data_IF_021653123181
#
_entry.id   IF_021653123181
#
_cell.length_a   1.000
_cell.length_b   1.000
_cell.length_c   1.000
_cell.angle_alpha   90.00
_cell.angle_beta   90.00
_cell.angle_gamma   90.00
#
_symmetry.space_group_name_H-M   'P 1'
#
loop_
_entity.id
_entity.type
_entity.pdbx_description
1 polymer ?
#
# COMPACT_ATOMS: atom_id res chain seq x y z
N UNK A 1 -24.17 -15.57 0.09
CA UNK A 1 -23.19 -15.42 -0.66
C UNK A 1 -22.35 -13.90 -0.31
N UNK A 2 -20.94 -14.41 0.64
CA UNK A 2 -20.49 -14.22 1.60
C UNK A 2 -19.70 -12.82 0.71
N UNK A 3 -19.53 -11.43 1.25
CA UNK A 3 -19.59 -10.61 0.58
C UNK A 3 -17.46 -10.73 0.89
N UNK A 4 -16.99 -10.81 -0.05
CA UNK A 4 -15.03 -10.83 0.07
C UNK A 4 -14.76 -9.38 0.17
N UNK A 5 -14.61 -9.00 1.33
CA UNK A 5 -14.21 -7.60 1.60
C UNK A 5 -12.87 -7.79 1.12
N UNK A 6 -11.95 -6.40 0.56
CA UNK A 6 -11.10 -6.24 -0.15
C UNK A 6 -9.79 -5.47 1.41
N UNK A 7 -9.40 -6.78 1.89
CA UNK A 7 -8.66 -6.37 2.84
C UNK A 7 -7.06 -5.63 1.94
N UNK A 8 -6.84 -4.66 1.80
CA UNK A 8 -5.53 -3.84 1.40
C UNK A 8 -5.00 -3.50 2.72
N UNK A 9 -3.83 -4.88 3.56
CA UNK A 9 -2.77 -4.30 4.39
C UNK A 9 -1.90 -2.81 3.84
N UNK A 10 -1.72 -1.86 4.66
CA UNK A 10 -0.94 -0.66 3.94
C UNK A 10 -0.84 -0.40 6.26
N UNK A 11 0.67 -0.21 5.17
CA UNK A 11 1.67 -0.26 6.62
C UNK A 11 1.85 1.50 6.81
N UNK A 12 1.35 2.28 7.79
CA UNK A 12 1.74 3.49 7.27
C UNK A 12 2.33 4.29 8.78
N UNK A 13 2.91 5.62 8.48
CA UNK A 13 3.83 6.14 9.55
C UNK A 13 2.87 7.32 9.66
N UNK A 14 2.29 7.62 10.47
CA UNK A 14 1.43 9.06 11.16
C UNK A 14 2.28 10.00 12.05
N UNK A 15 2.67 11.24 11.51
CA UNK A 15 3.05 12.32 12.60
C UNK A 15 2.06 13.28 12.31
N UNK A 16 1.93 13.51 13.58
CA UNK A 16 0.43 14.71 14.06
C UNK A 16 1.13 15.69 14.63
N UNK A 17 0.53 16.77 14.66
CA UNK A 17 0.71 18.03 15.65
C UNK A 17 -0.33 18.84 14.74
N UNK A 18 -1.63 19.43 15.43
CA UNK A 18 -2.92 20.44 15.06
C UNK A 18 -3.68 21.26 16.19
N UNK A 19 -3.26 22.01 16.11
CA UNK A 19 -3.56 22.97 16.81
C UNK A 19 -5.58 23.42 16.40
N UNK A 20 -6.21 23.67 17.19
CA UNK A 20 -7.29 23.71 17.55
C UNK A 20 -7.81 25.18 17.40
N UNK A 21 -8.25 25.62 16.50
CA UNK A 21 -9.36 26.40 16.67
C UNK A 21 -10.89 26.59 16.06
N UNK A 22 -11.72 26.83 17.05
CA UNK A 22 -13.01 26.81 17.32
C UNK A 22 -13.67 27.64 15.90
N UNK A 23 -14.89 27.14 15.15
CA UNK A 23 -16.33 28.15 15.58
C UNK A 23 -17.21 27.22 13.98
N UNK A 24 -18.29 27.52 14.65
CA UNK A 24 -19.28 27.40 13.95
C UNK A 24 -20.07 25.98 13.88
N UNK A 25 -21.23 25.23 14.91
CA UNK A 25 -22.06 24.01 14.34
C UNK A 25 -22.68 24.22 13.27
N UNK A 26 -22.54 23.81 12.36
CA UNK A 26 -23.45 22.95 11.08
C UNK A 26 -23.90 22.01 11.70
N UNK A 27 -25.42 21.56 11.56
CA UNK A 27 -25.85 20.56 11.94
C UNK A 27 -24.82 19.60 11.28
N UNK A 28 -24.48 18.76 12.38
CA UNK A 28 -23.99 17.50 12.47
C UNK A 28 -24.53 15.84 11.38
N UNK A 29 -23.79 15.98 10.33
CA UNK A 29 -23.97 15.20 9.32
C UNK A 29 -23.72 13.91 9.92
N UNK A 30 -24.50 13.15 10.42
CA UNK A 30 -24.08 11.82 11.48
C UNK A 30 -23.16 10.83 9.96
N UNK A 31 -21.98 11.18 9.88
CA UNK A 31 -21.28 10.43 8.97
C UNK A 31 -21.95 8.33 9.36
N UNK A 32 -21.60 7.90 8.28
CA UNK A 32 -21.97 6.52 8.14
C UNK A 32 -20.77 5.81 9.15
N UNK A 33 -21.50 4.92 10.53
CA UNK A 33 -20.77 4.22 11.26
C UNK A 33 -20.14 2.87 10.34
N UNK A 34 -20.99 2.17 9.61
CA UNK A 34 -20.47 0.90 8.90
C UNK A 34 -19.65 1.04 7.61
N UNK A 35 -18.98 0.00 7.28
CA UNK A 35 -18.02 0.11 6.19
C UNK A 35 -18.98 0.39 4.66
N UNK A 36 -18.69 1.17 3.83
CA UNK A 36 -19.58 1.00 2.45
C UNK A 36 -18.88 -0.31 1.73
N UNK A 37 -20.18 -1.13 1.56
CA UNK A 37 -19.74 -1.55 0.34
C UNK A 37 -19.75 -1.53 -0.95
N UNK A 38 -18.04 -2.06 -1.70
CA UNK A 38 -17.23 -1.79 -2.67
C UNK A 38 -17.56 -3.06 -3.79
N UNK A 39 -18.84 -2.40 -4.61
CA UNK A 39 -18.88 -3.19 -5.63
C UNK A 39 -17.99 -3.11 -6.95
N UNK A 40 -17.51 -4.59 -7.25
CA UNK A 40 -16.73 -5.20 -8.52
C UNK A 40 -17.23 -5.97 -9.27
N UNK A 41 -16.68 -5.67 -10.56
CA UNK A 41 -17.13 -6.76 -11.42
C UNK A 41 -16.66 -8.33 -11.15
N UNK A 42 -16.89 -9.68 -11.68
CA UNK A 42 -16.04 -10.12 -11.66
C UNK A 42 -14.30 -10.25 -12.30
N UNK A 43 -14.45 -9.88 -13.54
CA UNK A 43 -13.06 -9.38 -13.90
C UNK A 43 -12.68 -8.90 -13.56
N UNK A 44 -12.81 -7.14 -12.80
CA UNK A 44 -12.27 -6.69 -11.85
C UNK A 44 -11.90 -7.14 -10.09
N UNK A 45 -12.60 -8.50 -10.00
CA UNK A 45 -11.73 -8.81 -8.93
C UNK A 45 -11.01 -10.25 -9.08
N UNK A 46 -10.63 -10.34 -10.62
CA UNK A 46 -9.75 -11.64 -10.97
C UNK A 46 -8.43 -10.55 -11.11
N UNK A 47 -8.57 -9.62 -11.47
CA UNK A 47 -7.62 -8.56 -11.38
C UNK A 47 -6.93 -8.05 -10.42
N UNK A 48 -7.46 -7.93 -9.13
CA UNK A 48 -7.32 -7.68 -8.19
C UNK A 48 -6.83 -8.69 -7.22
N UNK A 49 -7.34 -10.14 -7.38
CA UNK A 49 -6.82 -11.13 -6.91
C UNK A 49 -5.43 -11.72 -7.83
N UNK A 50 -5.07 -10.83 -8.83
CA UNK A 50 -3.60 -11.47 -10.04
C UNK A 50 -2.89 -10.91 -9.13
N UNK A 51 -3.05 -8.92 -9.08
CA UNK A 51 -2.88 -7.86 -7.64
C UNK A 51 -2.22 -8.44 -6.75
N UNK A 52 -2.98 -8.80 -6.17
CA UNK A 52 -2.81 -9.64 -4.59
C UNK A 52 -1.92 -11.11 -4.65
N UNK A 53 -1.75 -11.59 -5.75
CA UNK A 53 -0.91 -12.74 -5.87
C UNK A 53 0.43 -12.05 -6.08
N UNK A 54 0.56 -11.35 -7.04
CA UNK A 54 1.73 -10.48 -7.43
C UNK A 54 2.50 -10.12 -6.15
N UNK A 55 1.65 -9.25 -4.96
CA UNK A 55 2.26 -8.63 -4.18
C UNK A 55 2.49 -9.95 -3.01
N UNK A 56 2.24 -11.30 -3.04
CA UNK A 56 3.15 -11.93 -2.08
C UNK A 56 3.69 -12.68 -2.81
N UNK A 57 4.42 -12.52 -3.92
CA UNK A 57 5.86 -13.25 -4.85
C UNK A 57 6.46 -12.27 -4.85
N UNK A 58 5.85 -10.81 -4.33
CA UNK A 58 7.11 -9.87 -4.47
C UNK A 58 7.80 -9.72 -3.29
N UNK A 59 6.85 -9.75 -2.11
CA UNK A 59 7.39 -9.66 -1.26
C UNK A 59 7.92 -10.49 -0.51
N UNK A 60 8.39 -11.89 -0.89
CA UNK A 60 9.16 -12.66 -0.61
C UNK A 60 10.37 -12.57 -0.94
N UNK A 61 10.64 -12.02 -1.93
CA UNK A 61 12.03 -11.82 -2.36
C UNK A 61 12.67 -10.38 -1.71
N UNK A 62 12.06 -9.71 -1.29
CA UNK A 62 11.86 -8.48 -0.63
C UNK A 62 12.50 -8.85 1.05
N UNK A 63 11.59 -9.43 1.74
CA UNK A 63 12.14 -9.99 3.05
C UNK A 63 13.32 -10.88 2.60
N UNK A 64 13.57 -11.54 2.05
CA UNK A 64 14.46 -12.54 1.73
C UNK A 64 16.15 -11.46 1.45
N UNK A 65 15.60 -10.58 0.74
CA UNK A 65 17.09 -9.68 0.18
C UNK A 65 17.73 -8.67 1.37
N UNK A 66 16.58 -8.70 2.37
CA UNK A 66 16.94 -7.94 3.63
C UNK A 66 17.57 -8.61 4.74
N UNK A 67 18.43 -7.66 5.62
CA UNK A 67 19.12 -8.28 7.06
C UNK A 67 18.17 -8.64 8.11
N UNK A 68 18.14 -9.56 8.68
CA UNK A 68 17.18 -9.59 9.77
C UNK A 68 17.30 -8.85 10.64
N UNK A 69 15.89 -8.20 11.25
CA UNK A 69 15.39 -7.49 11.81
C UNK A 69 15.41 -5.88 10.87
N UNK A 70 15.67 -5.82 9.91
CA UNK A 70 15.23 -5.05 9.33
C UNK A 70 13.75 -4.39 8.83
N UNK A 71 12.86 -3.19 8.97
CA UNK A 71 11.88 -2.78 8.85
C UNK A 71 11.44 -2.52 7.39
N UNK A 72 10.66 -3.64 7.15
CA UNK A 72 10.36 -3.78 5.61
C UNK A 72 8.66 -3.20 5.43
N UNK A 73 8.53 -2.05 4.31
CA UNK A 73 7.16 -1.83 3.62
C UNK A 73 7.15 -1.80 2.54
N UNK A 74 6.47 -2.25 1.71
CA UNK A 74 6.21 -2.06 0.14
C UNK A 74 4.76 -2.00 0.31
N UNK A 75 4.36 -1.24 -0.95
CA UNK A 75 2.94 -0.56 -1.38
C UNK A 75 2.73 -1.65 -2.89
N UNK A 76 1.62 -2.45 -2.56
CA UNK A 76 1.59 -3.61 -3.67
C UNK A 76 0.68 -2.79 -4.64
N UNK A 77 -0.23 -2.41 -4.51
CA UNK A 77 -1.08 -1.54 -5.11
C UNK A 77 -0.23 -0.25 -5.76
N UNK A 78 0.63 0.30 -5.80
CA UNK A 78 1.79 1.71 -5.74
C UNK A 78 2.25 0.88 -6.66
N UNK A 79 3.18 -0.28 -6.69
CA UNK A 79 4.25 -1.36 -7.58
C UNK A 79 2.91 -1.72 -8.77
N UNK A 80 1.89 -2.42 -8.60
CA UNK A 80 1.10 -2.66 -9.49
C UNK A 80 0.53 -1.58 -10.25
N UNK A 81 0.78 -0.56 -9.73
CA UNK A 81 -0.57 0.71 -10.88
C UNK A 81 1.01 1.18 -11.54
N UNK A 82 1.59 1.25 -11.21
CA UNK A 82 3.11 1.81 -11.79
C UNK A 82 3.41 0.72 -13.21
N UNK A 83 3.28 -0.50 -13.10
CA UNK A 83 4.08 -1.36 -13.68
C UNK A 83 2.36 -1.87 -14.81
N UNK A 84 1.11 -1.40 -14.58
CA UNK A 84 0.43 -1.72 -15.35
C UNK A 84 0.11 -0.32 -16.05
N UNK A 85 0.50 0.85 -15.69
CA UNK A 85 1.07 2.01 -16.56
C UNK A 85 1.61 1.69 -17.72
N UNK A 86 3.20 1.20 -17.08
CA UNK A 86 3.85 0.60 -18.54
C UNK A 86 3.48 -0.14 -19.51
N UNK A 87 2.52 -1.15 -19.12
CA UNK A 87 1.78 -2.08 -20.19
C UNK A 87 0.78 -1.17 -21.16
N UNK A 88 0.49 -0.07 -21.25
CA UNK A 88 -0.06 1.03 -22.27
C UNK A 88 0.82 1.58 -23.25
N UNK A 89 2.51 1.68 -22.48
CA UNK A 89 3.38 1.89 -23.84
C UNK A 89 4.28 0.33 -24.30
N UNK A 90 4.21 -0.58 -23.77
CA UNK A 90 5.19 -1.78 -23.92
C UNK A 90 4.25 -2.61 -25.40
N UNK A 91 5.11 -3.57 -25.96
CA UNK A 91 4.57 -4.31 -26.93
C UNK A 91 5.17 -5.20 -27.28
N UNK A 92 4.98 -6.24 -27.47
CA UNK A 92 5.64 -7.53 -28.06
C UNK A 92 6.48 -8.09 -26.73
N UNK A 93 7.24 -8.79 -26.87
CA UNK A 93 7.82 -9.39 -25.52
C UNK A 93 7.64 -8.39 -24.16
N UNK A 94 8.31 -7.30 -24.39
CA UNK A 94 7.99 -6.33 -23.15
C UNK A 94 6.52 -6.75 -22.17
N UNK A 95 5.91 -6.33 -23.03
CA UNK A 95 4.03 -6.69 -22.68
C UNK A 95 3.54 -7.69 -21.73
N UNK A 96 4.32 -9.10 -22.65
CA UNK A 96 3.97 -10.77 -22.20
C UNK A 96 4.87 -10.43 -21.12
N UNK A 97 6.04 -10.00 -20.44
CA UNK A 97 7.15 -10.57 -19.61
C UNK A 97 6.20 -9.36 -18.06
N UNK A 98 5.91 -8.81 -18.71
CA UNK A 98 5.19 -7.68 -17.44
C UNK A 98 3.95 -8.31 -17.44
N UNK A 99 3.09 -8.26 -18.42
CA UNK A 99 1.82 -9.28 -17.69
C UNK A 99 1.81 -10.37 -17.27
N UNK A 100 3.04 -10.83 -17.46
CA UNK A 100 2.77 -12.73 -17.00
C UNK A 100 3.48 -11.64 -15.76
N UNK A 101 4.32 -11.52 -15.46
CA UNK A 101 4.81 -10.86 -13.99
C UNK A 101 3.61 -10.41 -13.16
N UNK A 102 3.05 -9.61 -13.20
CA UNK A 102 1.70 -9.08 -12.82
C UNK A 102 0.49 -10.01 -12.54
N UNK A 103 1.06 -11.64 -13.13
CA UNK A 103 0.21 -12.16 -13.12
C UNK A 103 -1.48 -12.09 -13.82
N UNK A 104 -1.51 -11.76 -14.44
CA UNK A 104 -2.98 -10.97 -15.48
C UNK A 104 -3.41 -11.88 -16.33
N UNK A 105 -2.96 -13.12 -16.91
CA UNK A 105 -2.95 -14.19 -17.87
C UNK A 105 -3.65 -13.74 -19.25
N UNK A 106 -5.14 -14.52 -19.23
CA UNK A 106 -5.46 -14.24 -20.08
C UNK A 106 -6.73 -12.75 -20.57
N UNK A 107 -6.24 -11.55 -19.13
CA UNK A 107 -6.92 -10.22 -18.88
C UNK A 107 -6.35 -9.21 -20.00
N UNK A 108 -7.73 -8.70 -20.91
CA UNK A 108 -7.20 -7.63 -21.75
C UNK A 108 -6.71 -6.34 -21.02
N UNK A 109 -5.83 -5.35 -21.85
CA UNK A 109 -5.07 -4.31 -21.00
C UNK A 109 -6.74 -3.61 -20.33
N UNK A 110 -7.49 -3.17 -21.36
CA UNK A 110 -8.76 -2.65 -21.10
C UNK A 110 -9.40 -3.29 -19.61
N UNK A 111 -9.69 -4.28 -19.61
CA UNK A 111 -10.07 -5.24 -18.06
C UNK A 111 -9.13 -4.42 -16.85
N UNK A 112 -7.88 -4.36 -16.95
CA UNK A 112 -6.75 -4.18 -16.69
C UNK A 112 -6.83 -3.00 -16.21
N UNK A 113 -6.95 -1.55 -16.90
CA UNK A 113 -7.06 -0.37 -16.89
C UNK A 113 -8.50 0.22 -16.62
N UNK A 114 -9.85 -0.49 -16.56
CA UNK A 114 -10.57 -0.62 -15.85
C UNK A 114 -11.00 -0.85 -14.32
N UNK A 115 -10.36 -1.97 -14.01
CA UNK A 115 -9.81 -2.13 -12.90
C UNK A 115 -9.21 -0.79 -12.16
N UNK A 116 -7.95 -0.43 -12.60
CA UNK A 116 -7.16 0.47 -11.56
C UNK A 116 -8.21 1.79 -11.68
N UNK A 117 -9.02 2.15 -12.94
CA UNK A 117 -9.74 3.34 -12.86
C UNK A 117 -10.72 3.44 -12.08
N UNK A 118 -11.45 1.93 -11.87
CA UNK A 118 -12.35 2.27 -10.52
C UNK A 118 -11.77 1.95 -8.92
N UNK A 119 -10.63 1.31 -9.39
CA UNK A 119 -9.97 1.36 -7.98
C UNK A 119 -9.75 2.89 -7.06
N UNK A 120 -9.24 3.34 -7.93
CA UNK A 120 -8.75 4.80 -7.54
C UNK A 120 -9.82 5.65 -7.43
N UNK A 121 -11.40 5.34 -8.43
CA UNK A 121 -12.76 6.26 -7.91
C UNK A 121 -13.12 5.53 -6.68
N UNK A 122 -12.88 4.91 -6.32
CA UNK A 122 -13.44 4.35 -4.88
C UNK A 122 -13.34 4.07 -3.71
N UNK A 123 -11.90 3.78 -3.54
CA UNK A 123 -10.88 3.58 -2.74
C UNK A 123 -10.67 5.05 -1.89
N UNK A 124 -10.78 6.22 -2.83
CA UNK A 124 -10.35 7.65 -2.13
C UNK A 124 -11.53 8.26 -1.48
N UNK A 125 -12.87 8.11 -1.91
CA UNK A 125 -13.76 8.50 -1.12
C UNK A 125 -14.40 7.86 0.10
N UNK A 126 -14.40 6.68 -0.04
CA UNK A 126 -14.89 5.34 0.48
C UNK A 126 -15.10 5.48 1.88
N UNK A 127 -14.22 6.29 3.13
CA UNK A 127 -14.33 6.27 4.19
C UNK A 127 -13.78 8.06 4.21
N UNK A 128 -15.16 9.19 4.83
CA UNK A 128 -14.83 10.30 5.52
C UNK A 128 -13.96 10.82 6.44
N UNK A 129 -13.55 9.43 7.30
CA UNK A 129 -12.66 9.96 8.29
C UNK A 129 -11.58 9.18 8.29
N UNK A 130 -11.45 8.74 6.71
CA UNK A 130 -9.85 8.30 6.12
C UNK A 130 -9.32 9.39 5.08
N UNK A 131 -8.25 9.97 5.25
CA UNK A 131 -7.39 10.22 3.82
C UNK A 131 -7.25 9.51 3.35
N UNK A 132 -7.30 9.28 2.07
CA UNK A 132 -6.64 8.34 1.45
C UNK A 132 -6.39 8.98 -0.68
N UNK A 133 -5.07 9.55 -0.76
CA UNK A 133 -4.61 9.99 -1.79
C UNK A 133 -4.22 8.75 -2.80
N UNK A 134 -4.12 8.79 -4.15
CA UNK A 134 -3.02 8.36 -4.89
C UNK A 134 -2.96 9.05 -6.19
N UNK A 135 -1.64 9.60 -6.15
CA UNK A 135 -1.39 10.05 -7.77
C UNK A 135 -0.60 10.05 -8.39
N UNK A 136 -0.51 9.60 -9.49
CA UNK A 136 0.07 9.25 -10.67
C UNK A 136 0.61 10.45 -11.46
N UNK A 137 2.09 10.25 -11.78
CA UNK A 137 2.16 11.10 -13.04
C UNK A 137 3.37 10.14 -14.14
N UNK A 138 3.45 10.20 -15.25
CA UNK A 138 4.08 10.33 -16.36
C UNK A 138 5.28 11.56 -16.67
N UNK A 139 6.18 11.68 -16.29
CA UNK A 139 7.73 12.52 -17.01
C UNK A 139 8.32 11.56 -18.15
N UNK A 140 8.53 13.03 -18.90
CA UNK A 140 8.65 12.18 -20.33
C UNK A 140 10.02 13.15 -20.54
N UNK A 141 11.35 12.69 -20.92
CA UNK A 141 12.11 13.70 -21.74
C UNK A 141 11.81 14.56 -22.59
N UNK A 142 12.31 15.70 -22.27
CA UNK A 142 11.66 16.86 -23.57
C UNK A 142 11.90 16.56 -25.08
N UNK A 143 13.38 15.75 -25.46
CA UNK A 143 13.65 15.49 -26.43
C UNK A 143 13.21 13.98 -26.72
N UNK A 144 12.17 13.25 -26.21
CA UNK A 144 12.20 11.86 -26.41
C UNK A 144 10.35 12.51 -26.85
N UNK A 145 10.10 11.47 -28.01
CA UNK A 145 8.74 11.83 -28.74
C UNK A 145 8.14 10.68 -27.88
N UNK A 146 7.01 10.91 -27.11
CA UNK A 146 6.16 9.60 -26.75
C UNK A 146 4.89 10.48 -26.92
N UNK A 147 4.25 9.04 -27.12
CA UNK A 147 3.05 8.57 -28.40
C UNK A 147 1.92 9.37 -27.11
N UNK A 148 1.32 10.12 -27.83
CA UNK A 148 0.15 11.04 -27.52
C UNK A 148 -1.02 9.43 -26.97
N UNK A 149 -1.77 8.96 -27.61
CA UNK A 149 -2.32 7.70 -27.51
C UNK A 149 -1.81 7.05 -25.61
N UNK A 150 -0.70 7.53 -25.60
CA UNK A 150 -0.03 6.76 -24.28
C UNK A 150 -0.43 7.25 -23.39
N UNK A 151 -0.01 8.75 -23.42
CA UNK A 151 -0.08 9.89 -22.22
C UNK A 151 -1.88 10.13 -22.15
N UNK A 152 -2.60 9.73 -23.21
CA UNK A 152 -3.91 9.91 -22.89
C UNK A 152 -4.35 8.75 -22.43
N UNK A 153 -4.24 7.39 -22.35
CA UNK A 153 -4.52 6.27 -21.71
C UNK A 153 -3.93 6.52 -20.03
N UNK A 154 -2.94 6.92 -19.85
CA UNK A 154 -2.67 7.32 -18.81
C UNK A 154 -3.41 8.37 -17.61
N UNK A 155 -3.82 8.98 -18.88
CA UNK A 155 -4.87 10.26 -18.06
C UNK A 155 -6.21 9.21 -17.56
N UNK A 156 -6.92 8.99 -18.79
CA UNK A 156 -8.05 8.46 -19.01
C UNK A 156 -7.84 7.24 -17.46
N UNK A 157 -7.37 6.13 -17.94
CA UNK A 157 -7.24 5.30 -16.37
C UNK A 157 -6.77 5.36 -15.50
N UNK A 158 -5.72 6.25 -15.14
CA UNK A 158 -4.93 6.02 -13.81
C UNK A 158 -4.77 7.53 -13.34
N UNK A 159 -5.76 8.59 -13.99
CA UNK A 159 -5.43 9.85 -13.49
C UNK A 159 -3.86 10.43 -13.64
N UNK A 160 -3.33 10.12 -14.09
CA UNK A 160 -2.06 10.01 -14.15
C UNK A 160 -1.95 11.96 -14.38
N UNK A 161 -0.89 12.49 -14.12
CA UNK A 161 -0.33 13.88 -14.81
C UNK A 161 0.46 13.38 -15.50
N UNK A 162 0.45 14.56 -16.81
CA UNK A 162 1.68 13.82 -17.62
C UNK A 162 2.42 15.17 -17.86
N UNK A 163 3.77 15.00 -17.69
CA UNK A 163 4.77 16.40 -17.67
C UNK A 163 6.32 15.91 -18.57
N UNK A 164 6.72 16.92 -18.51
CA UNK A 164 8.01 16.93 -19.31
C UNK A 164 9.14 17.31 -18.66
N UNK A 165 9.97 16.97 -18.60
CA UNK A 165 11.96 16.91 -17.87
C UNK A 165 12.86 17.26 -18.89
N UNK A 166 14.16 18.10 -18.45
CA UNK A 166 15.36 18.06 -19.36
C UNK A 166 16.01 17.46 -18.29
N UNK A 167 16.49 15.87 -18.74
CA UNK A 167 17.55 15.08 -17.94
C UNK A 167 18.92 16.14 -17.42
N UNK A 168 19.46 17.49 -18.45
CA UNK A 168 20.59 17.89 -18.36
C UNK A 168 20.36 18.89 -17.42
N UNK A 169 19.38 19.59 -16.97
CA UNK A 169 18.85 20.49 -15.88
C UNK A 169 18.84 19.53 -14.91
N UNK A 170 19.82 20.35 -13.61
CA UNK A 170 20.08 20.32 -12.52
C UNK A 170 18.83 20.18 -11.93
N UNK A 171 17.72 21.24 -11.89
CA UNK A 171 16.50 21.23 -11.71
C UNK A 171 15.60 20.53 -11.38
N UNK A 172 15.36 19.64 -12.72
CA UNK A 172 14.65 18.73 -12.90
C UNK A 172 14.72 17.64 -11.88
N UNK A 173 15.57 17.13 -10.99
CA UNK A 173 15.32 16.41 -9.75
C UNK A 173 14.91 16.84 -8.74
N UNK A 174 15.25 18.52 -8.51
CA UNK A 174 14.35 19.35 -7.53
C UNK A 174 12.65 19.27 -7.93
N UNK A 175 12.36 19.31 -9.40
CA UNK A 175 11.00 19.55 -9.58
C UNK A 175 10.12 18.37 -9.65
N UNK A 176 10.61 17.12 -9.67
CA UNK A 176 10.22 16.07 -9.28
C UNK A 176 10.09 15.40 -8.09
N UNK A 177 11.05 15.36 -7.48
CA UNK A 177 11.18 15.28 -5.90
C UNK A 177 9.80 16.47 -5.43
N UNK A 178 9.75 17.57 -5.19
CA UNK A 178 8.93 18.69 -5.24
C UNK A 178 7.38 18.09 -5.60
N UNK A 179 6.90 17.45 -6.29
CA UNK A 179 5.77 17.08 -6.77
C UNK A 179 5.50 16.02 -5.93
N UNK A 180 6.64 15.09 -5.79
CA UNK A 180 6.54 13.55 -5.11
C UNK A 180 5.72 14.34 -3.67
N UNK A 181 6.92 14.96 -2.83
CA UNK A 181 6.63 15.94 -1.55
C UNK A 181 5.50 16.58 -1.44
N UNK A 182 4.57 17.09 -2.23
CA UNK A 182 3.59 18.17 -2.42
C UNK A 182 2.36 16.43 -2.10
N UNK A 183 2.45 15.87 -3.64
CA UNK A 183 1.11 14.56 -3.04
C UNK A 183 1.63 13.63 -2.05
N UNK A 184 2.25 13.67 -1.35
CA UNK A 184 2.75 12.64 0.25
C UNK A 184 3.05 13.94 1.33
N UNK A 185 2.25 14.90 1.29
CA UNK A 185 2.15 15.79 2.34
C UNK A 185 3.52 16.34 3.16
N UNK A 186 4.67 16.12 2.26
CA UNK A 186 5.86 16.68 2.74
C UNK A 186 6.87 15.10 3.62
N UNK A 187 5.83 14.16 3.15
CA UNK A 187 6.10 12.77 3.70
C UNK A 187 7.55 12.09 3.16
N UNK A 188 7.88 12.27 1.90
CA UNK A 188 8.76 11.69 0.99
C UNK A 188 9.44 13.09 -0.12
N UNK A 189 10.43 13.31 0.77
CA UNK A 189 11.22 14.93 0.53
C UNK A 189 11.80 14.65 -0.72
N UNK A 190 12.56 13.18 -0.61
CA UNK A 190 13.90 13.00 -1.20
C UNK A 190 13.92 11.46 -2.00
N UNK A 191 13.09 11.65 -3.14
CA UNK A 191 12.89 10.58 -3.66
C UNK A 191 14.25 9.57 -4.83
N UNK A 192 14.75 11.10 -5.13
CA UNK A 192 15.67 11.03 -6.29
C UNK A 192 16.41 12.11 -5.83
N UNK A 193 17.94 11.37 -5.99
CA UNK A 193 19.64 12.60 -5.73
C UNK A 193 19.83 12.37 -7.08
N UNK A 194 19.41 11.84 -8.18
CA UNK A 194 19.90 12.26 -9.38
C UNK A 194 19.10 11.41 -10.42
N UNK A 195 19.31 12.22 -11.64
CA UNK A 195 18.90 11.66 -12.88
C UNK A 195 19.93 10.92 -13.97
N UNK A 196 19.90 10.00 -14.56
CA UNK A 196 20.67 8.55 -15.21
C UNK A 196 20.33 9.80 -16.63
N UNK A 197 21.43 9.79 -17.23
CA UNK A 197 21.81 11.17 -18.41
C UNK A 197 20.90 10.11 -19.30
N UNK A 198 21.03 8.73 -19.75
CA UNK A 198 19.37 7.50 -20.46
C UNK A 198 18.72 7.88 -20.51
N UNK A 199 18.23 8.38 -19.33
CA UNK A 199 16.52 8.35 -18.97
C UNK A 199 15.64 9.21 -19.46
N UNK A 200 14.77 8.14 -20.40
CA UNK A 200 13.49 8.98 -20.85
C UNK A 200 12.42 9.03 -20.56
N UNK A 201 11.81 8.28 -19.77
CA UNK A 201 10.59 8.50 -18.83
C UNK A 201 10.66 8.23 -17.36
N UNK A 202 10.01 8.75 -16.67
CA UNK A 202 9.67 8.15 -15.26
C UNK A 202 8.16 8.29 -15.47
N UNK A 203 7.78 7.13 -14.31
CA UNK A 203 5.91 6.78 -14.42
C UNK A 203 6.28 6.73 -12.83
N UNK A 204 5.08 7.33 -11.85
CA UNK A 204 5.98 7.52 -10.36
C UNK A 204 4.14 7.57 -10.48
N UNK A 205 3.96 6.29 -8.88
CA UNK A 205 2.90 6.32 -8.20
C UNK A 205 3.34 7.09 -6.97
N UNK A 206 2.00 7.68 -6.01
CA UNK A 206 2.23 8.25 -5.14
C UNK A 206 1.05 7.86 -4.10
N UNK A 207 0.98 7.30 -3.07
CA UNK A 207 -0.05 7.03 -2.15
C UNK A 207 0.00 7.58 -0.83
N UNK A 208 -0.53 8.61 -0.43
CA UNK A 208 -0.85 9.28 1.07
C UNK A 208 -2.45 8.53 1.79
N UNK A 209 -1.67 8.42 2.56
CA UNK A 209 -3.20 7.73 3.95
C UNK A 209 -3.12 8.03 5.25
N UNK A 210 -3.96 8.50 5.55
CA UNK A 210 -3.94 8.87 7.26
C UNK A 210 -5.47 8.72 7.56
N UNK A 211 -5.17 7.74 8.82
CA UNK A 211 -6.65 7.31 9.49
C UNK A 211 -6.69 7.70 10.64
N UNK A 212 -7.36 7.79 11.55
CA UNK A 212 -8.05 7.63 12.69
C UNK A 212 -8.15 5.86 13.03
N UNK A 213 -7.69 5.41 13.63
CA UNK A 213 -8.14 4.27 14.53
C UNK A 213 -9.86 3.80 14.85
N UNK A 214 -10.44 3.09 14.40
CA UNK A 214 -12.28 2.92 15.10
C UNK A 214 -12.56 3.15 16.06
N UNK A 215 -11.35 2.52 16.70
CA UNK A 215 -11.58 2.14 18.15
C UNK A 215 -10.18 2.91 18.84
N UNK A 216 -10.18 4.19 19.27
CA UNK A 216 -8.91 4.95 19.32
C UNK A 216 -8.62 4.42 21.01
N UNK A 217 -6.90 4.67 21.11
CA UNK A 217 -6.54 4.18 22.11
C UNK A 217 -6.80 5.11 23.14
N UNK A 218 -6.59 5.39 24.33
CA UNK A 218 -6.62 6.45 25.26
C UNK A 218 -4.78 6.76 25.46
N UNK A 219 -4.82 8.21 25.02
CA UNK A 219 -3.05 8.72 25.44
C UNK A 219 -3.03 8.34 26.77
N UNK A 220 -3.31 8.09 27.53
CA UNK A 220 -3.21 7.95 28.98
C UNK A 220 -2.72 6.72 29.51
N UNK A 221 -2.68 5.67 28.75
CA UNK A 221 -2.75 4.24 28.96
C UNK A 221 -1.69 3.63 27.74
N UNK A 222 -0.96 4.83 27.84
CA UNK A 222 0.32 4.46 26.98
C UNK A 222 1.42 4.94 28.04
N UNK A 223 2.09 3.69 27.74
CA UNK A 223 3.59 3.08 28.84
C UNK A 223 4.63 2.88 28.09
N UNK A 224 5.95 3.33 28.85
CA UNK A 224 6.88 2.83 28.29
C UNK A 224 7.14 1.15 28.94
N UNK A 225 7.39 -0.09 28.08
CA UNK A 225 7.29 -1.43 27.98
C UNK A 225 8.17 -2.00 27.27
N UNK A 226 9.12 -2.75 27.78
CA UNK A 226 10.08 -3.62 26.92
C UNK A 226 9.63 -4.55 25.94
N UNK A 227 10.36 -4.18 24.63
CA UNK A 227 9.86 -4.82 23.63
C UNK A 227 11.07 -5.59 23.16
N UNK A 228 10.79 -6.91 22.66
CA UNK A 228 12.26 -7.38 22.71
C UNK A 228 12.26 -7.53 21.35
N UNK A 229 12.98 -7.25 20.56
CA UNK A 229 13.86 -7.50 19.07
C UNK A 229 14.50 -8.51 18.77
N UNK A 230 14.92 -9.51 20.12
CA UNK A 230 15.83 -10.70 19.84
C UNK A 230 15.46 -11.13 21.19
N UNK A 231 15.24 -12.79 21.38
CA UNK A 231 15.90 -13.45 22.71
C UNK A 231 17.14 -12.58 23.35
N UNK A 232 16.23 -11.91 24.69
CA UNK A 232 17.27 -11.13 25.69
C UNK A 232 17.66 -9.84 25.70
N UNK A 233 16.93 -9.32 23.98
CA UNK A 233 17.71 -7.54 23.94
C UNK A 233 16.28 -7.06 24.26
N UNK A 234 16.07 -6.48 25.22
CA UNK A 234 14.82 -5.34 24.81
C UNK A 234 14.97 -4.16 24.80
N UNK A 235 14.46 -3.74 24.12
CA UNK A 235 14.01 -1.93 23.93
C UNK A 235 12.89 -1.48 24.60
N UNK A 236 13.64 0.05 25.31
CA UNK A 236 12.10 0.26 25.91
C UNK A 236 11.11 0.60 24.69
N UNK A 237 9.77 1.08 24.68
CA UNK A 237 9.28 1.80 23.59
C UNK A 237 7.86 2.41 24.11
N UNK A 238 7.35 3.61 24.03
CA UNK A 238 6.14 3.67 23.90
C UNK A 238 4.86 2.45 23.59
N UNK A 239 4.16 2.13 24.13
CA UNK A 239 3.33 0.78 24.13
C UNK A 239 2.01 1.37 24.65
N UNK A 240 1.15 1.56 23.44
CA UNK A 240 -0.42 1.93 23.27
C UNK A 240 -1.05 0.64 23.60
N UNK A 241 -1.90 0.61 24.87
CA UNK A 241 -3.32 -0.58 24.93
C UNK A 241 -4.25 0.07 25.18
N UNK A 242 -5.36 -1.12 24.98
CA UNK A 242 -6.83 -0.98 25.01
C UNK A 242 -7.36 -2.35 24.96
N UNK A 243 -8.26 -2.63 25.62
CA UNK A 243 -9.41 -3.39 26.22
C UNK A 243 -10.70 -3.22 25.00
N UNK A 244 -10.72 -4.36 24.40
CA UNK A 244 -12.18 -3.83 23.21
C UNK A 244 -12.44 -5.33 22.38
N UNK A 245 -13.94 -5.46 22.02
CA UNK A 245 -13.65 -6.40 21.05
C UNK A 245 -13.23 -6.34 19.38
N UNK A 246 -12.50 -7.16 19.05
CA UNK A 246 -12.21 -7.31 17.63
C UNK A 246 -11.88 -8.50 16.91
N UNK A 247 -12.03 -8.65 15.55
CA UNK A 247 -11.54 -10.03 15.06
C UNK A 247 -10.38 -10.53 15.00
N UNK A 248 -10.58 -11.72 15.47
CA UNK A 248 -9.10 -12.49 16.01
C UNK A 248 -9.12 -13.47 15.48
N UNK A 249 -8.48 -14.11 14.57
CA UNK A 249 -8.12 -15.57 14.27
C UNK A 249 -6.89 -15.90 14.57
N UNK A 250 -6.84 -17.29 14.51
CA UNK A 250 -6.00 -17.91 15.33
C UNK A 250 -4.87 -19.48 14.15
N UNK A 251 -4.87 -18.62 12.62
CA UNK A 251 -4.22 -19.85 11.83
C UNK A 251 -2.64 -20.28 12.87
N UNK A 252 -2.25 -21.66 11.75
CA UNK A 252 -1.40 -22.46 12.85
C UNK A 252 -0.09 -21.30 12.74
N UNK A 253 0.27 -21.32 14.08
CA UNK A 253 1.71 -20.50 14.21
C UNK A 253 2.02 -18.71 14.42
N UNK A 254 0.47 -18.60 14.58
CA UNK A 254 0.55 -16.81 13.76
C UNK A 254 -1.34 -16.44 14.75
N UNK A 255 -1.28 -15.60 15.55
CA UNK A 255 -2.12 -14.54 16.24
C UNK A 255 -2.99 -13.17 15.27
N UNK A 256 -3.70 -13.22 14.36
CA UNK A 256 -4.47 -12.22 13.54
C UNK A 256 -5.40 -11.28 14.13
N UNK A 257 -4.86 -10.04 14.13
CA UNK A 257 -6.09 -9.11 14.90
C UNK A 257 -5.96 -8.34 13.94
N UNK A 258 -7.57 -7.54 13.58
CA UNK A 258 -8.01 -6.52 12.63
C UNK A 258 -8.09 -5.05 13.42
N UNK A 259 -7.71 -4.25 13.16
CA UNK A 259 -7.91 -3.23 13.79
C UNK A 259 -8.25 -2.47 12.39
N UNK A 260 -9.19 -1.48 12.43
CA UNK A 260 -10.33 -1.04 11.55
C UNK A 260 -10.00 0.24 11.85
N UNK A 261 -9.99 1.19 10.76
CA UNK A 261 -9.58 2.77 10.79
C UNK A 261 -11.51 3.40 10.37
N UNK A 262 -11.41 4.43 10.98
CA UNK A 262 -12.38 5.64 10.38
C UNK A 262 -13.68 4.25 10.35
N UNK A 263 -14.54 4.61 9.81
CA UNK A 263 -15.79 3.65 9.71
C UNK A 263 -15.73 2.21 9.11
N UNK A 264 -14.78 1.76 8.89
CA UNK A 264 -14.35 0.46 9.22
C UNK A 264 -13.64 -0.03 7.30
N UNK A 265 -13.91 0.69 6.13
CA UNK A 265 -13.28 0.03 5.18
C UNK A 265 -11.72 0.51 4.89
N UNK A 266 -11.09 0.70 5.87
CA UNK A 266 -9.68 0.50 5.84
C UNK A 266 -9.20 -0.34 7.35
N UNK A 267 -8.40 -1.41 7.08
CA UNK A 267 -8.33 -2.10 8.31
C UNK A 267 -6.51 -2.55 8.51
N UNK A 268 -5.82 -2.43 9.25
CA UNK A 268 -4.70 -3.32 9.74
C UNK A 268 -5.03 -4.21 9.92
N UNK A 269 -4.30 -5.29 9.48
CA UNK A 269 -4.39 -6.61 9.99
C UNK A 269 -3.00 -6.87 10.37
N UNK A 270 -2.85 -7.33 11.98
CA UNK A 270 -1.30 -7.27 12.70
C UNK A 270 -1.60 -9.01 12.74
N UNK A 271 -0.34 -8.95 11.82
CA UNK A 271 0.39 -11.40 12.24
C UNK A 271 1.12 -10.96 12.90
N UNK A 272 1.05 -11.69 14.35
CA UNK A 272 2.11 -11.78 15.44
C UNK A 272 2.17 -13.37 15.37
N UNK A 273 3.58 -13.44 14.88
CA UNK A 273 4.27 -14.52 15.19
C UNK A 273 4.39 -15.16 16.39
N UNK A 274 4.04 -16.64 16.45
CA UNK A 274 4.51 -17.47 18.08
C UNK A 274 5.78 -17.47 18.23
N UNK A 275 5.85 -17.47 19.51
CA UNK A 275 7.62 -17.19 20.02
C UNK A 275 8.15 -18.43 19.45
N UNK A 276 9.03 -17.94 19.28
CA UNK A 276 10.35 -18.80 18.21
C UNK A 276 10.50 -18.65 16.60
N UNK A 277 9.52 -17.92 16.39
CA UNK A 277 9.03 -18.00 14.85
C UNK A 277 8.96 -16.65 14.58
N UNK A 278 10.17 -16.43 13.42
CA UNK A 278 10.50 -15.14 13.02
C UNK A 278 9.28 -14.16 11.93
N UNK A 279 8.88 -12.91 11.48
CA UNK A 279 8.12 -12.31 10.56
C UNK A 279 8.49 -12.99 9.41
N UNK A 280 10.08 -13.25 8.85
CA UNK A 280 10.27 -13.80 7.84
C UNK A 280 9.96 -15.35 7.78
N UNK A 281 9.76 -16.36 8.54
CA UNK A 281 9.02 -17.39 7.99
C UNK A 281 7.74 -17.34 7.57
N UNK A 282 6.96 -16.48 8.69
CA UNK A 282 5.46 -16.42 8.16
C UNK A 282 5.46 -15.89 6.64
N UNK A 283 6.19 -14.89 6.37
CA UNK A 283 6.12 -14.02 4.99
C UNK A 283 6.39 -15.15 3.71
N UNK A 284 7.38 -16.49 4.20
CA UNK A 284 8.30 -17.44 3.44
C UNK A 284 6.51 -17.94 3.16
N UNK A 285 5.91 -18.49 3.76
CA UNK A 285 4.73 -19.30 3.65
C UNK A 285 3.37 -18.51 3.24
N UNK A 286 3.47 -17.36 3.07
CA UNK A 286 2.42 -16.72 3.09
C UNK A 286 2.37 -16.65 1.66
N UNK A 287 1.29 -17.08 1.08
CA UNK A 287 0.66 -16.46 -0.47
C UNK A 287 -0.97 -15.54 -0.66
N UNK A 288 -1.49 -15.27 -1.78
CA UNK A 288 -2.86 -15.46 -1.83
C UNK A 288 -3.88 -16.05 -1.35
N UNK A 289 -3.76 -17.32 -1.49
CA UNK A 289 -4.64 -18.27 -0.80
C UNK A 289 -4.58 -18.15 0.55
N UNK A 290 -3.42 -18.79 1.37
CA UNK A 290 -3.40 -18.60 2.29
C UNK A 290 -4.26 -17.17 3.16
N UNK A 291 -3.46 -16.32 2.78
CA UNK A 291 -3.96 -14.70 2.98
C UNK A 291 -5.70 -15.07 2.89
N UNK A 292 -6.39 -15.03 2.10
CA UNK A 292 -7.67 -14.64 1.98
C UNK A 292 -8.20 -16.38 3.11
N UNK A 293 -7.86 -17.01 3.37
CA UNK A 293 -7.82 -17.83 4.63
C UNK A 293 -7.88 -17.39 5.68
N UNK A 294 -6.84 -16.77 5.89
CA UNK A 294 -7.28 -15.88 7.39
C UNK A 294 -7.45 -14.63 7.39
N UNK A 295 -8.21 -14.06 6.33
CA UNK A 295 -9.23 -12.66 6.20
C UNK A 295 -10.27 -13.34 6.41
N UNK A 296 -11.02 -14.83 5.81
CA UNK A 296 -11.88 -15.62 6.54
C UNK A 296 -12.19 -16.10 7.67
N UNK A 297 -11.17 -16.13 8.26
CA UNK A 297 -11.08 -16.52 9.56
C UNK A 297 -11.19 -15.09 10.72
N UNK A 298 -11.09 -13.93 10.04
CA UNK A 298 -11.13 -13.10 10.94
C UNK A 298 -12.87 -12.67 10.78
N UNK A 299 -13.71 -13.28 9.82
CA UNK A 299 -15.00 -12.93 9.66
C UNK A 299 -15.60 -13.61 10.51
N UNK A 300 -15.41 -14.46 11.67
CA UNK A 300 -16.22 -15.09 12.13
C UNK A 300 -16.32 -15.04 13.46
N UNK A 301 -16.43 -13.84 13.84
CA UNK A 301 -16.81 -12.93 14.64
C UNK A 301 -15.88 -12.06 15.66
N UNK A 302 -16.04 -11.46 16.61
CA UNK A 302 -15.34 -10.29 17.53
C UNK A 302 -15.29 -11.36 18.90
N UNK A 303 -13.70 -11.16 19.35
CA UNK A 303 -13.46 -11.82 20.65
C UNK A 303 -13.02 -10.32 21.44
N UNK A 304 -13.17 -10.38 22.70
CA UNK A 304 -12.75 -9.36 23.58
C UNK A 304 -11.46 -9.58 24.19
N UNK A 305 -10.23 -8.73 23.63
CA UNK A 305 -9.11 -8.73 23.96
C UNK A 305 -8.28 -7.53 24.30
N UNK A 306 -7.17 -7.55 25.11
CA UNK A 306 -6.31 -6.87 25.67
C UNK A 306 -5.18 -6.51 24.81
N UNK A 307 -5.32 -5.59 23.96
CA UNK A 307 -4.40 -5.17 22.93
C UNK A 307 -2.97 -4.60 23.33
N UNK A 308 -2.22 -4.78 23.20
CA UNK A 308 -0.65 -3.98 23.20
C UNK A 308 0.01 -3.89 22.11
N UNK A 309 0.29 -2.38 21.70
CA UNK A 309 0.94 -2.29 20.49
C UNK A 309 1.92 -1.29 20.68
N UNK A 310 2.92 -1.19 20.27
CA UNK A 310 4.18 -0.45 20.55
C UNK A 310 3.89 0.59 19.36
N UNK A 311 4.22 2.05 19.74
CA UNK A 311 4.46 3.39 18.57
C UNK A 311 5.50 2.85 17.45
N UNK A 312 5.18 2.72 16.60
CA UNK A 312 6.45 2.87 15.68
C UNK A 312 6.59 4.00 14.22
N UNK A 313 7.54 4.24 14.07
CA UNK A 313 7.58 5.36 12.95
C UNK A 313 9.21 4.18 12.55
N UNK A 314 9.34 4.10 11.06
CA UNK A 314 10.52 3.86 9.99
C UNK A 314 10.21 4.27 8.38
N UNK A 315 11.45 4.46 8.33
CA UNK A 315 11.50 4.81 6.51
C UNK A 315 11.73 3.49 5.72
N UNK A 316 11.25 3.40 4.60
CA UNK A 316 11.80 2.14 3.56
C UNK A 316 12.28 2.86 2.56
N UNK A 317 13.33 1.96 1.95
CA UNK A 317 13.82 2.24 0.35
C UNK A 317 14.45 1.26 -0.26
N UNK A 318 13.78 0.62 -0.95
CA UNK A 318 14.38 -0.32 -2.04
C UNK A 318 14.32 -0.11 -4.02
N UNK A 319 15.53 -0.38 -4.16
CA UNK A 319 15.56 -0.67 -5.61
C UNK A 319 14.95 -2.22 -5.90
N UNK A 320 13.70 -2.53 -6.91
CA UNK A 320 12.69 -3.16 -6.93
C UNK A 320 13.45 -4.35 -8.28
N UNK A 321 14.54 -3.27 -9.47
CA UNK A 321 14.91 -4.06 -10.12
C UNK A 321 15.28 -5.79 -9.80
N UNK A 322 16.07 -6.18 -8.82
CA UNK A 322 16.47 -7.03 -8.97
C UNK A 322 15.57 -8.11 -8.32
N UNK A 323 14.28 -7.71 -7.52
CA UNK A 323 13.12 -8.38 -6.98
C UNK A 323 12.40 -8.79 -8.05
N UNK A 324 12.09 -7.72 -8.81
CA UNK A 324 11.30 -7.94 -10.03
C UNK A 324 11.48 -8.98 -11.35
N UNK A 325 13.01 -8.97 -11.48
CA UNK A 325 14.12 -9.94 -12.76
C UNK A 325 13.62 -11.16 -11.45
N UNK A 326 13.98 -11.51 -10.57
CA UNK A 326 13.40 -12.66 -9.96
C UNK A 326 12.32 -13.39 -10.18
N UNK A 327 11.33 -12.48 -10.71
CA UNK A 327 9.60 -13.00 -10.48
C UNK A 327 9.07 -13.44 -11.69
N UNK A 328 10.36 -13.60 -13.40
CA UNK A 328 9.59 -13.50 -14.33
C UNK A 328 10.24 -12.43 -15.45
N UNK A 329 10.55 -11.22 -15.22
CA UNK A 329 11.28 -10.51 -15.94
C UNK A 329 12.85 -10.56 -15.76
N UNK A 330 13.49 -12.02 -15.88
CA UNK A 330 14.30 -12.48 -15.88
C UNK A 330 15.19 -12.60 -17.64
N UNK A 331 16.46 -12.56 -18.17
CA UNK A 331 17.07 -11.87 -19.08
C UNK A 331 16.14 -12.95 -20.33
#
# INVERSE_FOLDING_TARGET
MKNTFLSLALVMVAGTTGQMTSCEEKPAMTLPTDPVEIELTLKQKEVVASANSFAFDLFRPVVAGEEPGTNIMISPFSITSALSMTLNGAAGGTFDAVKSALRYGGKSLEEINDTYRRLVTVMVPVDERVVMEIANSVWAENNFPVKKEFTDALREWYLAEARNFDVSDPRSVNIINGWIEEKTHDRIQKMLSSLDRDLVMLLINAVYFTGKWKHQFDAKLTDERPFYTSPGNPVNVQVMSQKQKFAVARPEGVTLVELPYGQGNYTMVVALPEVGTSPAEIVTGLDAVRWEEWMEGLSYGQTEVELYMPKFKYEYKRKLNDDLISLVMGP
#
